data_IF_388324402510
#
_entry.id   IF_388324402510
#
_cell.length_a   1.000
_cell.length_b   1.000
_cell.length_c   1.000
_cell.angle_alpha   90.00
_cell.angle_beta   90.00
_cell.angle_gamma   90.00
#
_symmetry.space_group_name_H-M   'P 1'
#
loop_
_entity.id
_entity.type
_entity.pdbx_description
1 polymer ?
#
# COMPACT_ATOMS: atom_id res chain seq x y z
N UNK A 1 63.91 36.08 -21.33
CA UNK A 1 62.66 36.73 -20.62
C UNK A 1 61.24 35.79 -21.26
N UNK A 2 61.51 35.67 -22.10
CA UNK A 2 60.06 34.40 -22.80
C UNK A 2 60.11 33.23 -22.29
N UNK A 3 61.32 32.49 -21.76
CA UNK A 3 61.35 31.46 -21.25
C UNK A 3 60.81 31.34 -19.63
N UNK A 4 61.27 32.07 -18.93
CA UNK A 4 61.02 32.64 -17.48
C UNK A 4 59.77 32.98 -17.40
N UNK A 5 58.71 33.40 -18.11
CA UNK A 5 57.11 33.99 -18.18
C UNK A 5 56.07 32.32 -18.17
N UNK A 6 56.37 31.22 -19.07
CA UNK A 6 56.37 30.31 -19.44
C UNK A 6 56.52 29.01 -17.86
N UNK A 7 57.72 29.48 -17.68
CA UNK A 7 57.42 28.53 -16.16
C UNK A 7 56.61 29.28 -15.15
N UNK A 8 56.39 29.91 -14.98
CA UNK A 8 55.87 30.89 -13.76
C UNK A 8 54.49 30.43 -13.91
N UNK A 9 54.02 30.31 -14.96
CA UNK A 9 52.65 30.27 -15.84
C UNK A 9 51.81 28.88 -15.22
N UNK A 10 53.17 27.97 -15.60
CA UNK A 10 53.02 26.42 -15.34
C UNK A 10 52.69 26.27 -13.92
N UNK A 11 53.49 26.55 -13.40
CA UNK A 11 53.66 26.56 -11.56
C UNK A 11 52.63 27.12 -11.15
N UNK A 12 51.86 28.39 -11.50
CA UNK A 12 50.82 28.98 -11.20
C UNK A 12 49.26 27.87 -11.70
N UNK A 13 49.46 27.45 -12.77
CA UNK A 13 48.44 26.18 -13.33
C UNK A 13 48.41 24.96 -12.36
N UNK A 14 50.25 24.50 -11.85
CA UNK A 14 49.63 23.33 -10.91
C UNK A 14 49.45 23.95 -9.62
N UNK A 15 49.72 25.04 -8.92
CA UNK A 15 49.13 25.38 -7.96
C UNK A 15 48.00 25.43 -7.77
N UNK A 16 47.01 25.90 -8.84
CA UNK A 16 45.69 25.72 -8.70
C UNK A 16 44.81 24.15 -8.54
N UNK A 17 45.80 23.24 -9.50
CA UNK A 17 44.93 22.04 -9.54
C UNK A 17 45.46 21.23 -8.38
N UNK A 18 46.10 21.80 -7.23
CA UNK A 18 46.76 21.27 -6.00
C UNK A 18 45.75 21.55 -5.24
N UNK A 19 44.82 22.75 -5.17
CA UNK A 19 44.06 23.32 -4.04
C UNK A 19 42.37 22.50 -4.27
N UNK A 20 42.29 21.77 -4.59
CA UNK A 20 40.76 21.58 -4.50
C UNK A 20 41.21 19.81 -4.02
N UNK A 21 41.75 19.76 -3.30
CA UNK A 21 41.34 18.45 -2.55
C UNK A 21 40.41 18.83 -1.21
N UNK A 22 39.24 19.16 -1.32
CA UNK A 22 38.86 19.59 -0.49
C UNK A 22 38.20 18.75 0.61
N UNK A 23 39.43 17.97 1.96
CA UNK A 23 39.42 17.14 2.41
C UNK A 23 37.87 17.18 3.44
N UNK A 24 37.37 18.61 3.74
CA UNK A 24 35.73 18.66 4.27
C UNK A 24 34.91 17.23 3.95
N UNK A 25 35.04 16.53 3.27
CA UNK A 25 33.99 15.37 2.80
C UNK A 25 34.15 13.91 3.46
N UNK A 26 35.57 14.12 4.19
CA UNK A 26 36.34 13.03 4.57
C UNK A 26 35.97 12.67 6.28
N UNK A 27 35.60 13.79 7.25
CA UNK A 27 35.36 13.56 8.18
C UNK A 27 33.80 14.08 8.44
N UNK A 28 33.31 13.14 9.64
CA UNK A 28 31.69 13.63 10.31
C UNK A 28 31.75 14.69 10.90
N UNK A 29 30.93 15.74 10.11
CA UNK A 29 30.97 16.65 11.29
C UNK A 29 29.53 16.89 12.01
N UNK A 30 28.68 16.01 11.56
CA UNK A 30 27.83 15.72 12.69
C UNK A 30 27.37 14.09 13.16
N UNK A 31 26.32 14.61 14.24
CA UNK A 31 26.45 13.44 15.19
C UNK A 31 25.29 12.34 13.94
N UNK A 32 26.11 11.22 14.24
CA UNK A 32 25.29 10.01 13.44
C UNK A 32 24.01 9.75 14.03
N UNK A 33 22.90 9.91 13.43
CA UNK A 33 21.27 9.24 13.96
C UNK A 33 20.88 8.05 12.85
N UNK A 34 20.39 6.85 13.90
CA UNK A 34 20.08 5.74 13.34
C UNK A 34 18.46 6.45 13.69
N UNK A 35 17.92 6.01 11.88
CA UNK A 35 16.17 6.58 11.72
C UNK A 35 15.45 5.65 10.34
N UNK A 36 14.26 5.41 11.01
CA UNK A 36 13.29 4.51 9.66
C UNK A 36 13.29 5.35 9.28
N UNK A 37 12.91 4.86 7.74
CA UNK A 37 12.96 5.67 6.21
C UNK A 37 11.65 5.31 6.24
N UNK A 38 10.64 6.64 6.75
CA UNK A 38 9.13 6.99 6.10
C UNK A 38 9.14 7.96 5.18
N UNK A 39 7.48 8.31 5.02
CA UNK A 39 7.15 9.36 4.46
C UNK A 39 6.60 10.19 5.60
N UNK A 40 5.79 11.45 5.62
CA UNK A 40 5.38 11.72 6.26
C UNK A 40 4.37 11.44 7.18
N UNK A 41 4.13 12.13 8.56
CA UNK A 41 3.69 11.82 9.71
C UNK A 41 4.31 10.61 10.24
N UNK A 42 5.34 9.41 9.62
CA UNK A 42 6.02 8.59 10.09
C UNK A 42 5.35 7.50 9.55
N UNK A 43 4.51 7.84 8.51
CA UNK A 43 3.69 6.28 7.78
C UNK A 43 4.58 5.88 6.49
N UNK A 44 5.23 4.76 6.65
CA UNK A 44 5.20 3.89 5.35
C UNK A 44 4.51 2.69 5.07
N UNK A 45 3.64 2.97 3.31
CA UNK A 45 2.65 2.27 3.26
C UNK A 45 3.40 1.52 2.21
N UNK A 46 3.44 -0.03 2.42
CA UNK A 46 3.57 -0.92 1.17
C UNK A 46 2.77 -1.94 0.88
N UNK A 47 2.44 -2.11 -0.45
CA UNK A 47 1.76 -2.89 -1.06
C UNK A 47 1.48 -4.80 -1.16
N UNK A 48 1.07 -5.48 -0.56
CA UNK A 48 1.04 -6.94 0.23
C UNK A 48 0.11 -7.44 -1.20
N UNK A 49 0.57 -8.76 -1.98
CA UNK A 49 -0.43 -9.41 -3.09
C UNK A 49 -1.11 -10.25 -2.52
N UNK A 50 -2.62 -10.54 -2.52
CA UNK A 50 -3.11 -11.57 -2.23
C UNK A 50 -2.48 -13.15 -2.59
N UNK A 51 -2.91 -14.13 -2.03
CA UNK A 51 -2.66 -15.27 -2.31
C UNK A 51 -1.40 -15.75 -2.23
N UNK A 52 -0.67 -15.01 -1.83
CA UNK A 52 0.79 -15.45 -1.50
C UNK A 52 0.86 -16.10 0.17
N UNK A 53 1.28 -16.73 0.68
CA UNK A 53 1.76 -17.54 2.12
C UNK A 53 3.06 -16.28 2.47
N UNK A 54 2.33 -15.67 3.36
CA UNK A 54 3.81 -14.87 3.88
C UNK A 54 4.31 -13.96 2.70
N UNK A 55 3.77 -12.31 2.44
CA UNK A 55 4.36 -11.91 1.73
C UNK A 55 5.39 -10.80 2.36
N UNK A 56 6.52 -10.94 1.96
CA UNK A 56 7.93 -10.11 2.57
C UNK A 56 8.00 -8.92 2.00
N UNK A 57 7.87 -7.82 3.21
CA UNK A 57 7.73 -6.41 3.18
C UNK A 57 9.04 -5.86 3.79
N UNK A 58 9.55 -4.90 3.39
CA UNK A 58 11.14 -4.37 4.23
C UNK A 58 10.64 -3.15 4.54
N UNK A 59 11.32 -2.70 6.07
CA UNK A 59 11.48 -1.52 6.50
C UNK A 59 13.14 -1.41 6.24
N UNK A 60 13.18 0.13 5.52
CA UNK A 60 15.13 0.46 5.68
C UNK A 60 14.43 1.44 7.10
N UNK A 61 15.94 1.05 7.38
CA UNK A 61 16.69 1.75 8.18
C UNK A 61 18.35 2.31 7.93
N UNK A 62 18.17 3.95 8.53
CA UNK A 62 19.31 4.49 7.16
C UNK A 62 19.93 5.32 8.64
N UNK A 63 21.22 4.95 8.61
CA UNK A 63 21.96 6.54 9.06
C UNK A 63 22.48 7.68 8.13
N UNK A 64 22.20 8.82 9.32
CA UNK A 64 22.42 10.06 9.05
C UNK A 64 23.90 10.24 9.01
N UNK A 65 24.26 11.46 8.24
CA UNK A 65 25.58 11.49 8.25
C UNK A 65 26.33 11.45 6.60
N UNK A 66 27.58 11.89 6.89
CA UNK A 66 28.60 12.34 5.08
C UNK A 66 29.37 11.06 4.98
N UNK A 67 29.75 10.22 5.96
CA UNK A 67 30.87 8.91 6.12
C UNK A 67 29.53 7.36 6.30
N UNK A 68 30.03 6.65 6.09
CA UNK A 68 29.50 5.51 6.79
C UNK A 68 30.04 5.20 8.47
N UNK A 69 29.56 3.81 8.71
CA UNK A 69 29.24 3.42 9.97
C UNK A 69 30.63 3.30 10.02
N UNK A 70 31.35 3.51 11.08
CA UNK A 70 32.71 2.75 11.34
C UNK A 70 33.04 1.56 11.78
N UNK A 71 31.51 1.37 12.98
CA UNK A 71 31.62 -0.12 13.45
C UNK A 71 30.07 -0.30 13.30
N UNK A 72 30.34 -2.13 13.87
CA UNK A 72 28.67 -2.44 13.45
C UNK A 72 27.60 -2.07 14.58
N UNK A 73 26.25 -1.68 13.99
CA UNK A 73 25.33 -1.22 14.94
C UNK A 73 24.29 -1.91 15.07
N UNK A 74 23.91 -2.23 16.15
CA UNK A 74 23.04 -3.14 16.50
C UNK A 74 22.07 -2.14 16.56
N UNK A 75 20.39 -2.61 15.69
CA UNK A 75 19.39 -1.69 16.28
C UNK A 75 17.97 -2.53 16.46
N UNK A 76 17.77 -2.58 17.62
CA UNK A 76 16.98 -3.30 18.27
C UNK A 76 14.91 -2.23 18.04
N UNK A 77 14.19 -3.33 17.73
CA UNK A 77 12.65 -2.59 17.49
C UNK A 77 11.95 -3.00 18.95
N UNK A 78 10.52 -2.17 19.38
CA UNK A 78 9.62 -2.70 19.11
C UNK A 78 8.58 -2.53 19.31
N UNK A 79 7.27 -2.85 19.06
CA UNK A 79 5.85 -1.90 19.28
C UNK A 79 5.51 -0.63 19.95
N UNK A 80 4.75 0.10 18.91
CA UNK A 80 4.39 1.14 19.48
C UNK A 80 3.19 1.06 19.45
N UNK A 81 2.18 0.70 20.84
CA UNK A 81 0.86 1.11 20.49
C UNK A 81 0.62 2.80 21.28
N UNK A 82 1.19 3.43 21.17
CA UNK A 82 0.56 4.54 21.49
C UNK A 82 0.89 5.84 20.19
N UNK A 83 1.86 5.24 19.26
CA UNK A 83 1.80 5.91 17.77
C UNK A 83 0.87 5.91 17.33
N UNK A 84 -0.39 4.85 16.82
CA UNK A 84 -1.25 4.35 16.63
C UNK A 84 -2.66 4.52 17.42
N UNK A 85 -2.68 4.56 18.88
CA UNK A 85 -3.67 6.11 19.02
C UNK A 85 -3.58 7.43 19.00
N UNK A 86 -2.38 8.09 18.67
CA UNK A 86 -1.67 9.41 18.70
C UNK A 86 -2.76 9.37 16.92
N UNK A 87 -2.22 8.34 16.41
CA UNK A 87 -2.63 8.83 15.10
C UNK A 87 -3.95 8.57 14.73
N UNK A 88 -4.55 7.87 14.72
CA UNK A 88 -6.43 8.29 15.31
C UNK A 88 -7.09 9.07 15.63
N UNK A 89 -6.67 9.63 17.18
CA UNK A 89 -7.01 10.47 17.70
C UNK A 89 -7.04 11.98 16.52
N UNK A 90 -5.50 12.10 16.42
CA UNK A 90 -5.21 13.50 15.59
C UNK A 90 -5.83 13.49 14.01
N UNK A 91 -6.14 12.45 13.50
CA UNK A 91 -6.88 12.09 12.02
C UNK A 91 -8.41 12.00 11.83
N UNK A 92 -8.89 11.31 13.12
CA UNK A 92 -10.21 10.86 13.63
C UNK A 92 -11.06 11.44 13.96
N UNK A 93 -10.61 11.90 15.38
CA UNK A 93 -10.82 12.96 16.75
C UNK A 93 -11.67 11.61 17.61
N UNK A 94 -13.14 11.70 17.03
CA UNK A 94 -14.04 11.18 17.71
C UNK A 94 -14.90 10.08 16.67
N UNK A 95 -14.33 10.15 15.37
CA UNK A 95 -15.21 8.94 14.49
C UNK A 95 -14.41 7.73 14.54
N UNK A 96 -15.03 6.83 16.27
CA UNK A 96 -14.33 5.72 16.25
C UNK A 96 -14.05 4.37 15.03
N UNK A 97 -15.01 4.45 13.62
CA UNK A 97 -15.52 4.34 13.28
C UNK A 97 -14.64 4.02 11.86
N UNK A 98 -13.56 5.04 12.16
CA UNK A 98 -12.52 5.63 10.80
C UNK A 98 -11.21 4.83 11.84
N UNK A 99 -11.59 4.67 12.61
CA UNK A 99 -10.34 4.29 13.51
C UNK A 99 -9.02 2.93 12.46
N UNK A 100 -7.67 3.61 11.91
CA UNK A 100 -6.73 2.82 11.88
C UNK A 100 -6.68 1.36 12.97
N UNK A 101 -6.34 0.23 12.49
CA UNK A 101 -6.67 -1.04 13.57
C UNK A 101 -4.99 -1.37 13.70
N UNK A 102 -4.33 -2.08 14.71
CA UNK A 102 -3.31 -2.40 14.40
C UNK A 102 -3.45 -3.91 13.96
N UNK A 103 -2.31 -4.30 12.99
CA UNK A 103 -2.66 -5.30 12.76
C UNK A 103 -1.97 -6.95 13.84
N UNK A 104 -3.24 -7.39 13.82
CA UNK A 104 -3.22 -8.82 14.92
C UNK A 104 -1.68 -9.50 14.84
N UNK A 105 -0.81 -10.07 16.15
CA UNK A 105 0.42 -10.72 15.89
C UNK A 105 0.38 -12.11 14.99
N UNK A 106 -0.50 -12.57 14.56
CA UNK A 106 -1.14 -14.04 13.75
C UNK A 106 -1.07 -13.47 12.74
N UNK A 107 -1.06 -12.25 12.17
CA UNK A 107 -0.37 -11.96 10.80
C UNK A 107 0.43 -11.23 9.81
N UNK A 108 1.33 -11.16 10.86
CA UNK A 108 2.52 -10.65 10.38
C UNK A 108 4.13 -11.72 11.08
N UNK A 109 5.01 -11.66 11.17
CA UNK A 109 6.33 -12.30 11.84
C UNK A 109 7.12 -11.09 11.16
N UNK A 110 8.08 -10.52 12.16
CA UNK A 110 9.29 -9.87 12.22
C UNK A 110 10.16 -10.81 13.27
N UNK A 111 10.99 -11.28 12.51
CA UNK A 111 12.15 -12.46 13.48
C UNK A 111 13.14 -12.68 12.50
N UNK A 112 14.00 -11.78 13.49
CA UNK A 112 14.76 -11.37 15.18
C UNK A 112 13.93 -9.83 14.92
N UNK A 113 13.21 -9.31 15.84
CA UNK A 113 13.48 -7.68 15.91
C UNK A 113 14.26 -7.09 15.63
N UNK A 114 15.46 -7.06 15.43
CA UNK A 114 16.38 -6.41 15.36
C UNK A 114 17.34 -6.19 13.92
N UNK A 115 18.03 -5.48 13.75
CA UNK A 115 19.20 -5.67 12.38
C UNK A 115 20.33 -5.16 13.22
N UNK A 116 21.44 -5.67 12.70
CA UNK A 116 22.76 -5.30 12.44
C UNK A 116 23.60 -4.64 10.96
N UNK A 117 23.48 -3.48 11.48
CA UNK A 117 24.22 -2.16 9.95
C UNK A 117 25.71 -2.43 10.70
N UNK A 118 26.19 -3.24 9.35
CA UNK A 118 27.66 -3.25 9.25
C UNK A 118 28.34 -2.23 8.70
N UNK A 119 29.82 -1.96 9.73
CA UNK A 119 30.67 -1.11 9.21
C UNK A 119 30.90 -1.16 8.14
N UNK A 120 31.05 0.49 7.63
CA UNK A 120 31.39 0.99 5.98
C UNK A 120 29.65 0.81 5.14
N UNK A 121 28.57 0.59 5.74
CA UNK A 121 27.43 0.74 5.34
C UNK A 121 26.81 2.17 5.93
N UNK A 122 25.07 2.16 5.66
CA UNK A 122 24.62 3.31 5.56
C UNK A 122 23.27 3.09 5.83
N UNK A 123 22.57 1.80 5.46
CA UNK A 123 21.50 1.46 5.22
C UNK A 123 21.41 -0.17 5.48
N UNK A 124 20.61 -0.70 6.36
CA UNK A 124 19.65 -1.92 6.33
C UNK A 124 18.60 -2.60 6.30
N UNK A 125 17.73 -3.07 6.14
CA UNK A 125 16.58 -3.73 5.69
C UNK A 125 16.01 -4.60 7.03
N UNK A 126 15.65 -4.43 7.82
CA UNK A 126 14.45 -5.21 8.56
C UNK A 126 13.35 -5.91 7.88
N UNK A 127 13.29 -7.53 7.46
CA UNK A 127 12.52 -7.87 6.89
C UNK A 127 10.88 -8.23 7.59
N UNK A 128 9.58 -7.99 7.02
CA UNK A 128 8.05 -7.71 7.34
C UNK A 128 7.58 -9.14 6.71
N UNK A 129 7.60 -9.92 7.54
CA UNK A 129 6.30 -11.13 6.80
C UNK A 129 5.08 -11.16 7.06
N UNK A 130 4.23 -10.44 6.35
CA UNK A 130 2.74 -10.00 6.34
C UNK A 130 1.44 -11.38 5.26
N UNK A 131 0.80 -11.72 6.45
CA UNK A 131 -0.57 -12.21 5.56
C UNK A 131 -1.53 -11.56 5.57
N UNK A 132 -2.32 -11.51 4.51
CA UNK A 132 -3.61 -10.43 4.57
C UNK A 132 -4.52 -11.02 3.99
N UNK A 133 -4.79 -12.11 3.77
CA UNK A 133 -6.15 -13.05 3.19
C UNK A 133 -7.33 -13.09 4.09
N UNK A 134 -6.98 -12.57 5.12
CA UNK A 134 -8.59 -12.49 6.21
C UNK A 134 -8.85 -11.27 6.91
N UNK A 135 -7.56 -10.13 6.12
CA UNK A 135 -8.19 -9.21 6.49
C UNK A 135 -9.26 -8.37 5.93
N UNK A 136 -9.67 -7.49 6.95
CA UNK A 136 -11.36 -6.82 6.10
C UNK A 136 -11.05 -5.80 4.85
N UNK A 137 -11.55 -5.55 3.89
CA UNK A 137 -11.03 -4.91 2.98
C UNK A 137 -11.27 -3.24 3.27
N UNK A 138 -12.10 -3.03 4.54
CA UNK A 138 -12.55 -1.65 4.26
C UNK A 138 -11.22 -1.17 5.53
N UNK A 139 -10.90 -1.98 6.11
CA UNK A 139 -10.30 -1.13 7.48
C UNK A 139 -8.60 -1.26 6.79
N UNK A 140 -8.24 -0.33 7.82
CA UNK A 140 -6.44 0.36 7.58
C UNK A 140 -5.79 0.01 8.55
N UNK A 141 -4.96 -1.22 8.62
CA UNK A 141 -3.96 -2.18 9.07
C UNK A 141 -2.84 -1.00 9.09
N UNK A 142 -2.13 -1.17 10.54
CA UNK A 142 -0.75 -0.89 10.67
C UNK A 142 0.00 -1.33 11.39
N UNK A 143 1.41 -2.01 11.47
CA UNK A 143 2.56 -2.23 12.16
C UNK A 143 3.06 -1.41 12.84
N UNK A 144 2.51 -0.54 14.28
CA UNK A 144 3.18 0.48 14.41
C UNK A 144 5.22 -0.08 15.45
N UNK A 145 5.92 0.25 14.60
CA UNK A 145 6.81 -0.18 15.03
C UNK A 145 7.97 1.09 15.99
N UNK A 146 8.92 1.25 16.95
CA UNK A 146 9.84 2.32 16.78
C UNK A 146 11.10 1.76 17.19
N UNK A 147 12.18 2.61 16.95
CA UNK A 147 13.74 1.76 17.81
C UNK A 147 13.29 1.95 19.12
N UNK A 148 13.57 0.56 19.99
CA UNK A 148 13.98 0.48 20.79
C UNK A 148 15.28 0.57 22.02
N UNK A 149 16.41 0.00 20.92
CA UNK A 149 17.31 0.51 21.53
C UNK A 149 18.81 0.26 20.39
N UNK A 150 19.88 1.31 20.31
CA UNK A 150 20.94 1.55 19.33
C UNK A 150 22.34 0.83 20.48
N UNK A 151 22.80 0.16 19.64
CA UNK A 151 23.97 -0.46 20.22
C UNK A 151 25.06 0.66 20.37
N UNK A 152 25.18 1.93 19.40
CA UNK A 152 26.24 2.81 19.05
C UNK A 152 25.46 3.68 18.35
N UNK A 153 25.84 5.04 18.52
CA UNK A 153 25.07 6.05 17.65
C UNK A 153 23.90 6.64 18.43
N UNK A 154 23.07 7.54 18.18
CA UNK A 154 21.53 7.84 18.71
C UNK A 154 20.65 7.74 17.83
N UNK A 155 19.54 6.86 18.34
CA UNK A 155 18.15 7.17 17.45
C UNK A 155 17.68 8.27 17.64
N UNK A 156 17.39 9.02 16.03
CA UNK A 156 16.73 10.50 16.05
C UNK A 156 15.43 10.29 16.78
N UNK A 157 15.26 11.34 17.08
CA UNK A 157 14.06 11.99 17.90
C UNK A 157 12.80 12.01 17.22
N UNK A 158 12.85 12.64 16.02
CA UNK A 158 11.33 12.44 15.11
C UNK A 158 11.44 11.52 14.08
N UNK A 159 12.22 10.26 13.66
CA UNK A 159 11.87 9.27 13.05
C UNK A 159 12.47 7.92 13.66
N UNK A 160 12.50 8.01 14.77
CA UNK A 160 12.32 6.40 15.88
C UNK A 160 10.73 5.70 15.83
N UNK A 161 10.22 6.19 14.86
CA UNK A 161 9.01 5.16 14.99
C UNK A 161 8.36 5.34 13.90
N UNK A 162 7.74 4.21 13.25
CA UNK A 162 6.98 4.27 12.11
C UNK A 162 5.27 3.37 12.13
N UNK A 163 4.86 4.03 11.14
CA UNK A 163 3.39 3.11 11.52
C UNK A 163 3.63 2.40 10.00
N UNK A 164 3.83 1.46 10.23
CA UNK A 164 3.71 0.91 8.49
C UNK A 164 2.84 -0.27 8.25
N UNK A 165 2.19 0.93 7.18
CA UNK A 165 0.42 0.50 6.16
C UNK A 165 0.98 -0.79 5.75
N UNK A 166 -0.23 -1.44 5.63
CA UNK A 166 -0.56 -2.59 4.99
C UNK A 166 -1.47 -2.48 4.16
N UNK A 167 -0.78 -2.22 2.67
CA UNK A 167 -1.64 -2.13 1.34
C UNK A 167 -1.64 -3.22 0.82
N UNK A 168 -2.97 -3.39 0.11
CA UNK A 168 -3.63 -4.45 -0.48
C UNK A 168 -3.33 -4.42 -1.87
N UNK A 169 -3.39 -5.50 -2.86
CA UNK A 169 -3.47 -5.69 -3.99
C UNK A 169 -3.92 -6.76 -4.61
N UNK A 170 -3.92 -6.85 -6.14
CA UNK A 170 -4.23 -7.92 -6.87
C UNK A 170 -3.75 -7.46 -8.40
N UNK A 171 -4.47 -8.30 -9.00
CA UNK A 171 -4.01 -8.00 -10.81
C UNK A 171 -5.31 -6.90 -11.14
N UNK A 172 -6.28 -6.70 -10.10
CA UNK A 172 -7.08 -5.85 -11.37
C UNK A 172 -7.33 -4.96 -10.29
N UNK A 173 -6.86 -4.98 -8.73
CA UNK A 173 -6.92 -4.03 -7.98
C UNK A 173 -5.81 -3.26 -6.59
N UNK A 174 -5.79 -2.08 -6.39
CA UNK A 174 -5.26 -1.85 -5.34
C UNK A 174 -5.65 -0.77 -4.17
N UNK A 175 -5.29 -0.83 -3.01
CA UNK A 175 -5.26 -0.16 -1.83
C UNK A 175 -4.62 1.12 -1.56
N UNK A 176 -3.63 0.89 -2.68
CA UNK A 176 -2.72 1.92 -2.91
C UNK A 176 -2.72 3.62 -3.24
N UNK A 177 -3.90 3.63 -3.95
CA UNK A 177 -4.47 4.47 -5.08
C UNK A 177 -5.97 3.94 -5.23
N UNK A 178 -6.86 4.67 -5.35
CA UNK A 178 -8.41 4.65 -5.89
C UNK A 178 -7.86 3.74 -7.17
N UNK A 179 -8.92 2.78 -7.61
CA UNK A 179 -8.93 2.25 -8.67
C UNK A 179 -10.36 2.29 -9.19
N UNK A 180 -10.49 2.96 -10.48
CA UNK A 180 -11.67 2.74 -10.88
C UNK A 180 -12.25 2.01 -12.07
N UNK A 181 -13.26 1.40 -12.23
CA UNK A 181 -13.99 0.62 -13.45
C UNK A 181 -15.14 1.44 -14.17
N UNK A 182 -15.62 1.22 -14.98
CA UNK A 182 -16.34 2.19 -15.47
C UNK A 182 -17.78 0.66 -15.52
N UNK A 183 -18.50 1.16 -14.79
CA UNK A 183 -20.08 0.03 -14.67
C UNK A 183 -21.09 0.98 -15.59
N UNK A 184 -21.43 0.17 -16.95
CA UNK A 184 -22.53 0.14 -17.95
C UNK A 184 -23.24 -0.96 -17.49
N UNK A 185 -25.14 -0.54 -17.88
CA UNK A 185 -25.76 -1.15 -18.11
C UNK A 185 -27.41 -0.82 -17.39
N UNK A 186 -27.95 -1.79 -17.31
CA UNK A 186 -29.34 -1.22 -16.54
C UNK A 186 -29.91 -1.50 -15.48
N UNK A 187 -29.79 -0.95 -14.29
CA UNK A 187 -30.53 -1.74 -13.25
C UNK A 187 -32.26 -1.48 -13.16
N UNK A 188 -33.27 -3.16 -12.62
CA UNK A 188 -34.40 -2.86 -12.48
C UNK A 188 -34.68 -3.23 -11.15
N UNK A 189 -34.82 -2.23 -10.78
CA UNK A 189 -35.28 -1.78 -8.62
C UNK A 189 -36.72 -2.32 -8.70
N UNK A 190 -36.33 -3.15 -7.71
CA UNK A 190 -37.83 -3.48 -7.39
C UNK A 190 -38.87 -4.71 -7.55
N UNK A 191 -39.76 -5.27 -6.45
CA UNK A 191 -40.81 -6.44 -6.85
C UNK A 191 -41.76 -5.43 -8.11
N UNK A 192 -41.35 -6.42 -9.11
CA UNK A 192 -42.62 -5.61 -10.43
C UNK A 192 -43.42 -6.86 -9.96
N UNK A 193 -44.61 -6.70 -9.75
CA UNK A 193 -45.67 -7.57 -9.79
C UNK A 193 -45.80 -6.70 -11.22
N UNK A 194 -45.95 -8.11 -12.21
CA UNK A 194 -46.29 -7.94 -13.88
C UNK A 194 -48.00 -6.90 -13.40
N UNK A 195 -48.07 -6.11 -14.25
CA UNK A 195 -49.51 -5.81 -14.51
C UNK A 195 -50.24 -4.53 -13.71
N UNK A 196 -49.89 -4.27 -12.47
CA UNK A 196 -50.13 -2.99 -11.81
C UNK A 196 -49.16 -1.35 -11.84
N UNK A 197 -47.79 -1.44 -12.23
CA UNK A 197 -47.40 -1.00 -12.45
C UNK A 197 -46.55 -0.85 -13.82
N UNK A 198 -46.52 -0.52 -14.67
CA UNK A 198 -46.09 0.08 -16.22
C UNK A 198 -44.36 -0.86 -16.16
N UNK A 199 -43.87 -1.72 -17.24
CA UNK A 199 -43.16 -2.62 -16.45
C UNK A 199 -41.85 -1.94 -17.06
N UNK A 200 -41.56 -0.60 -17.56
CA UNK A 200 -40.51 -0.12 -18.51
C UNK A 200 -39.95 1.63 -17.39
N UNK A 201 -40.93 1.62 -16.08
CA UNK A 201 -40.77 3.04 -15.46
C UNK A 201 -39.78 2.51 -14.16
N UNK A 202 -39.21 1.66 -14.06
CA UNK A 202 -38.35 1.36 -12.99
C UNK A 202 -37.40 0.65 -13.52
N UNK A 203 -36.30 0.52 -15.28
CA UNK A 203 -35.58 0.49 -15.69
C UNK A 203 -34.54 1.98 -15.30
N UNK A 204 -33.35 1.84 -14.92
CA UNK A 204 -32.23 3.00 -14.81
C UNK A 204 -31.01 2.59 -15.34
N UNK A 205 -30.85 3.47 -16.37
CA UNK A 205 -29.08 3.43 -17.30
C UNK A 205 -28.61 3.57 -15.70
N UNK A 206 -26.95 2.86 -15.90
CA UNK A 206 -26.04 3.07 -15.42
C UNK A 206 -25.28 3.26 -16.56
N UNK A 207 -24.21 4.67 -15.64
CA UNK A 207 -23.34 4.76 -16.60
C UNK A 207 -22.48 5.58 -15.64
N UNK A 208 -21.28 4.67 -14.82
CA UNK A 208 -20.76 5.54 -13.70
C UNK A 208 -19.28 4.81 -13.57
N UNK A 209 -18.46 5.70 -13.03
CA UNK A 209 -17.01 5.45 -12.46
C UNK A 209 -17.28 4.75 -10.92
N UNK A 210 -16.64 3.42 -10.85
CA UNK A 210 -16.99 2.60 -9.19
C UNK A 210 -15.68 2.38 -9.17
N UNK A 211 -15.48 2.85 -7.60
CA UNK A 211 -14.27 2.13 -6.85
C UNK A 211 -14.11 0.65 -6.53
N UNK A 212 -13.64 0.20 -6.93
CA UNK A 212 -12.84 -1.25 -6.75
C UNK A 212 -12.10 -1.69 -6.15
N UNK A 213 -11.88 -2.59 -4.95
CA UNK A 213 -11.02 -2.73 -4.09
C UNK A 213 -10.66 -4.10 -3.72
N UNK A 214 -9.56 -4.64 -3.92
CA UNK A 214 -9.25 -5.85 -3.58
C UNK A 214 -9.72 -6.26 -2.25
N UNK A 215 -9.78 -8.08 -2.61
CA UNK A 215 -10.71 -8.90 -1.67
C UNK A 215 -10.29 -10.20 -2.04
N UNK A 216 -9.45 -10.29 -2.68
CA UNK A 216 -8.60 -12.29 -2.90
C UNK A 216 -7.60 -12.02 -3.78
N UNK A 217 -6.98 -13.05 -4.20
CA UNK A 217 -5.70 -12.70 -5.47
C UNK A 217 -6.65 -12.99 -7.01
N UNK A 218 -7.68 -13.08 -7.31
CA UNK A 218 -8.74 -13.13 -8.26
C UNK A 218 -10.06 -12.37 -7.95
N UNK A 219 -10.13 -11.72 -7.18
CA UNK A 219 -11.65 -11.38 -6.41
C UNK A 219 -11.21 -9.47 -6.39
N UNK A 220 -12.47 -9.06 -7.00
CA UNK A 220 -12.57 -7.47 -6.35
C UNK A 220 -14.02 -7.91 -5.83
N UNK A 221 -14.33 -6.26 -5.07
CA UNK A 221 -15.70 -5.99 -4.78
C UNK A 221 -15.43 -4.75 -5.20
N UNK A 222 -16.97 -4.37 -5.74
CA UNK A 222 -17.47 -2.98 -5.86
C UNK A 222 -18.77 -2.95 -6.00
N UNK A 223 -19.30 -1.90 -5.59
CA UNK A 223 -20.89 -1.21 -5.40
C UNK A 223 -21.53 -1.47 -6.90
N UNK A 224 -22.63 -2.51 -6.91
CA UNK A 224 -23.23 -2.61 -8.03
C UNK A 224 -24.51 -1.10 -8.24
N UNK A 225 -24.85 -1.10 -9.41
CA UNK A 225 -25.89 0.42 -9.85
C UNK A 225 -25.45 1.38 -9.68
N UNK A 226 -26.16 2.54 -9.72
CA UNK A 226 -26.48 3.81 -10.16
C UNK A 226 -25.65 4.44 -8.77
N UNK A 227 -25.84 3.83 -7.49
CA UNK A 227 -25.71 4.64 -6.19
C UNK A 227 -24.49 4.97 -6.17
N UNK A 228 -24.19 6.28 -5.67
CA UNK A 228 -22.87 6.67 -5.17
C UNK A 228 -22.35 6.12 -3.99
N UNK A 229 -20.75 5.85 -4.10
CA UNK A 229 -20.43 5.00 -2.66
C UNK A 229 -19.78 6.38 -1.88
N UNK A 230 -20.78 6.72 -1.08
CA UNK A 230 -20.67 7.65 -0.06
C UNK A 230 -20.55 7.30 1.49
N UNK A 231 -21.38 5.90 1.40
CA UNK A 231 -21.28 5.21 3.11
C UNK A 231 -20.50 3.79 3.10
N UNK A 232 -20.19 3.69 4.32
CA UNK A 232 -19.30 2.90 4.24
C UNK A 232 -20.22 1.31 4.35
N UNK A 233 -21.29 1.73 5.20
CA UNK A 233 -22.09 0.48 5.40
C UNK A 233 -22.91 0.07 4.01
N UNK A 234 -23.14 0.88 3.13
CA UNK A 234 -24.03 0.70 1.80
C UNK A 234 -22.97 -0.12 0.92
N UNK A 235 -21.78 0.03 0.93
CA UNK A 235 -20.81 -0.90 0.53
C UNK A 235 -20.81 -2.18 1.30
N UNK A 236 -20.77 -2.21 2.53
CA UNK A 236 -20.69 -3.47 2.97
C UNK A 236 -22.08 -4.40 2.55
N UNK A 237 -23.10 -3.70 3.04
CA UNK A 237 -24.69 -4.54 2.64
C UNK A 237 -24.94 -4.77 0.91
N UNK A 238 -24.53 -3.17 0.55
CA UNK A 238 -25.10 -3.76 -0.98
C UNK A 238 -23.98 -4.05 -1.89
N UNK A 239 -22.82 -4.67 -1.79
CA UNK A 239 -21.68 -4.92 -2.70
C UNK A 239 -21.52 -6.08 -3.47
N UNK A 240 -20.63 -6.21 -4.59
CA UNK A 240 -20.84 -7.34 -4.62
C UNK A 240 -19.43 -7.74 -5.08
N UNK A 241 -19.07 -9.28 -5.65
CA UNK A 241 -17.71 -9.85 -5.42
C UNK A 241 -17.91 -10.62 -6.87
N UNK A 242 -16.63 -10.00 -7.92
CA UNK A 242 -16.47 -10.05 -8.84
C UNK A 242 -15.04 -11.22 -8.96
N UNK A 243 -15.01 -12.01 -9.08
CA UNK A 243 -13.86 -13.47 -9.28
C UNK A 243 -13.48 -13.91 -10.94
N UNK A 244 -12.37 -13.21 -10.70
CA UNK A 244 -11.84 -13.70 -12.77
C UNK A 244 -11.51 -15.09 -12.14
N UNK A 245 -11.62 -16.34 -13.02
CA UNK A 245 -11.24 -17.68 -12.94
C UNK A 245 -9.93 -17.43 -14.41
N UNK A 246 -8.99 -17.28 -13.85
CA UNK A 246 -7.50 -16.75 -14.96
C UNK A 246 -7.15 -18.05 -15.46
N UNK A 247 -8.03 -19.20 -15.48
CA UNK A 247 -7.56 -20.56 -16.27
C UNK A 247 -8.49 -20.85 -17.64
N UNK A 248 -9.94 -20.44 -17.18
CA UNK A 248 -10.93 -20.52 -17.85
C UNK A 248 -11.58 -19.52 -19.43
N UNK A 249 -10.78 -19.82 -20.28
CA UNK A 249 -11.58 -18.80 -21.64
C UNK A 249 -12.65 -19.09 -22.12
N UNK A 250 -13.68 -18.19 -22.48
CA UNK A 250 -14.65 -18.58 -23.27
C UNK A 250 -14.97 -17.46 -24.81
N UNK A 251 -14.88 -18.31 -25.50
CA UNK A 251 -14.84 -17.19 -26.77
C UNK A 251 -16.30 -16.59 -27.10
N UNK A 252 -16.53 -15.17 -26.90
CA UNK A 252 -17.37 -14.47 -26.63
C UNK A 252 -17.78 -14.05 -27.83
N UNK A 253 -18.91 -14.04 -28.76
CA UNK A 253 -18.97 -13.44 -29.77
C UNK A 253 -19.08 -11.88 -29.81
N UNK A 254 -18.64 -11.12 -30.87
CA UNK A 254 -18.70 -9.52 -31.15
C UNK A 254 -20.25 -9.13 -31.34
N UNK A 255 -20.75 -8.27 -30.93
CA UNK A 255 -21.87 -7.43 -31.46
C UNK A 255 -21.47 -6.37 -32.14
N UNK A 256 -21.77 -5.75 -33.68
CA UNK A 256 -21.41 -4.66 -34.49
C UNK A 256 -22.93 -4.05 -34.57
N UNK A 257 -22.81 -2.90 -33.80
CA UNK A 257 -24.27 -1.98 -34.37
C UNK A 257 -25.46 -2.75 -33.66
N UNK A 258 -24.91 -3.67 -32.30
CA UNK A 258 -26.07 -4.64 -32.05
C UNK A 258 -26.36 -5.74 -33.36
N UNK A 259 -25.93 -6.10 -33.99
CA UNK A 259 -25.93 -7.31 -34.34
C UNK A 259 -24.87 -8.51 -34.51
N UNK A 260 -25.27 -9.82 -34.43
CA UNK A 260 -24.37 -10.95 -33.70
C UNK A 260 -23.22 -10.77 -35.33
N UNK A 261 -22.09 -10.96 -35.07
CA UNK A 261 -21.28 -11.27 -36.18
C UNK A 261 -20.45 -12.42 -35.88
N UNK A 262 -20.11 -13.25 -36.90
CA UNK A 262 -19.17 -14.68 -36.59
C UNK A 262 -17.65 -14.55 -36.45
N UNK A 263 -17.22 -13.35 -36.04
CA UNK A 263 -16.13 -13.21 -34.84
C UNK A 263 -16.58 -13.06 -33.07
N UNK A 264 -15.55 -13.73 -32.94
CA UNK A 264 -15.35 -13.87 -31.45
C UNK A 264 -14.18 -13.02 -30.73
N UNK A 265 -14.32 -12.88 -29.83
CA UNK A 265 -13.37 -12.76 -28.54
C UNK A 265 -12.87 -13.35 -27.74
N UNK A 266 -12.08 -14.13 -27.04
CA UNK A 266 -11.36 -14.69 -26.04
C UNK A 266 -11.61 -13.64 -24.51
N UNK A 267 -12.66 -13.91 -23.58
CA UNK A 267 -12.90 -13.71 -22.39
C UNK A 267 -12.58 -14.57 -21.12
N UNK A 268 -12.12 -14.29 -20.45
CA UNK A 268 -11.88 -14.69 -18.67
C UNK A 268 -13.54 -15.11 -18.22
N UNK A 269 -13.60 -16.04 -17.56
CA UNK A 269 -14.88 -16.41 -17.47
C UNK A 269 -14.84 -15.58 -15.88
N UNK A 270 -15.97 -15.13 -15.66
CA UNK A 270 -16.21 -14.07 -14.24
C UNK A 270 -17.44 -14.47 -13.23
N UNK A 271 -17.64 -15.07 -12.25
CA UNK A 271 -18.75 -15.22 -11.56
C UNK A 271 -18.94 -14.00 -10.24
N UNK A 272 -20.16 -13.77 -10.49
CA UNK A 272 -20.48 -12.66 -9.30
C UNK A 272 -21.59 -13.24 -8.35
N UNK A 273 -21.02 -12.36 -7.26
CA UNK A 273 -21.91 -12.80 -6.03
C UNK A 273 -22.12 -12.05 -5.07
N UNK A 274 -22.74 -11.67 -4.37
CA UNK A 274 -23.25 -10.81 -3.30
C UNK A 274 -21.65 -10.80 -2.46
N UNK A 275 -21.26 -10.17 -1.79
CA UNK A 275 -20.07 -9.72 -0.78
C UNK A 275 -20.68 -9.79 0.25
N UNK A 276 -20.33 -10.32 1.04
CA UNK A 276 -20.73 -10.54 2.45
C UNK A 276 -19.59 -11.01 3.48
N UNK A 277 -19.12 -9.80 4.29
CA UNK A 277 -18.02 -9.79 5.48
C UNK A 277 -19.22 -11.32 6.45
N UNK A 278 -17.52 -11.84 6.50
CA UNK A 278 -17.87 -13.36 7.43
C UNK A 278 -18.62 -13.41 8.83
N UNK A 279 -19.09 -11.75 9.06
CA UNK A 279 -19.76 -11.38 10.11
C UNK A 279 -20.86 -11.37 9.69
N UNK A 280 -21.59 -11.26 8.76
CA UNK A 280 -22.51 -10.86 8.63
C UNK A 280 -23.46 -12.36 7.22
N UNK A 281 -22.48 -13.31 6.88
CA UNK A 281 -22.87 -14.42 6.57
C UNK A 281 -23.68 -15.33 6.97
N UNK A 282 -23.89 -14.91 8.90
CA UNK A 282 -24.73 -15.99 9.88
C UNK A 282 -26.37 -15.46 9.44
N UNK A 283 -26.36 -14.29 8.62
CA UNK A 283 -28.35 -13.35 8.59
C UNK A 283 -28.80 -14.00 7.51
N UNK A 284 -27.80 -14.45 6.53
CA UNK A 284 -28.35 -14.91 5.24
C UNK A 284 -28.96 -15.77 5.13
N UNK A 285 -28.40 -17.01 5.84
CA UNK A 285 -28.89 -18.53 5.83
C UNK A 285 -30.77 -18.95 6.53
N UNK A 286 -30.91 -18.01 7.00
CA UNK A 286 -32.70 -18.07 7.88
C UNK A 286 -33.62 -17.79 6.97
N UNK A 287 -33.64 -17.37 5.74
CA UNK A 287 -35.04 -16.90 4.65
C UNK A 287 -35.19 -17.97 3.50
#
# INVERSE_FOLDING_TARGET
>A
MKAFSKITLLAAAAAFLASCEMEYYKEELYRKEIFIVSGENNILGQEFEYGEEGCEGKLAIYSSGTTSLDENVTVTFALDHEAIGEYNKRNFDTKFEDYALELPEEYYTIDPMSVEMKAGTNSELLPVTVRIDELLPDETYFIPLRIESVSSCMASTTKNYVLFEILRKNDYATTKSDTYYTMTGTTQSGWVIDNIFGSDSRRQAINSSKLVTPVGKHSIRILPGATAETEALDIRNNSIRITVDPETWVNVPIYVEGELTDETVPMQKVTIEPYLDSQDAISVSAS
#
